data_IF_614397742815
#
_entry.id   IF_614397742815
#
_cell.length_a   1.000
_cell.length_b   1.000
_cell.length_c   1.000
_cell.angle_alpha   90.00
_cell.angle_beta   90.00
_cell.angle_gamma   90.00
#
_symmetry.space_group_name_H-M   'P 1'
#
loop_
_entity.id
_entity.type
_entity.pdbx_description
1 polymer ?
#
# COMPACT_ATOMS: atom_id res chain seq x y z
N UNK A 1 -16.58 -2.29 -14.04
CA UNK A 1 -15.82 -1.12 -14.11
C UNK A 1 -15.15 -0.93 -13.49
N UNK A 2 -14.82 -1.38 -12.18
CA UNK A 2 -14.26 -1.05 -10.97
C UNK A 2 -12.45 -0.28 -11.15
N UNK A 3 -12.13 -0.79 -11.88
CA UNK A 3 -10.62 -0.28 -12.09
C UNK A 3 -10.59 1.04 -13.07
N UNK A 4 -12.03 1.06 -14.09
CA UNK A 4 -12.07 2.01 -14.89
C UNK A 4 -12.15 3.50 -14.58
N UNK A 5 -13.22 3.27 -13.65
CA UNK A 5 -13.90 4.24 -12.66
C UNK A 5 -12.64 4.78 -11.44
N UNK A 6 -11.97 4.22 -10.79
CA UNK A 6 -10.76 4.33 -10.37
C UNK A 6 -9.36 5.00 -10.73
N UNK A 7 -9.52 4.41 -11.79
CA UNK A 7 -8.27 5.48 -13.07
C UNK A 7 -8.92 6.50 -13.29
N UNK A 8 -10.16 6.61 -13.49
CA UNK A 8 -10.58 8.28 -13.65
C UNK A 8 -10.69 8.89 -12.30
N UNK A 9 -11.21 8.50 -11.15
CA UNK A 9 -10.79 9.86 -10.12
C UNK A 9 -9.31 9.58 -10.04
N UNK A 10 -8.69 8.48 -9.88
CA UNK A 10 -6.80 8.97 -9.76
C UNK A 10 -6.46 10.07 -10.68
N UNK A 11 -7.09 9.89 -12.00
CA UNK A 11 -6.74 11.04 -13.16
C UNK A 11 -7.34 12.50 -12.86
N UNK A 12 -8.29 12.33 -11.49
CA UNK A 12 -8.57 13.85 -11.61
C UNK A 12 -7.36 14.47 -10.72
N UNK A 13 -7.24 14.09 -9.80
CA UNK A 13 -5.41 14.16 -8.99
C UNK A 13 -4.54 14.95 -10.03
N UNK A 14 -4.50 13.31 -10.69
CA UNK A 14 -3.10 13.63 -11.65
C UNK A 14 -3.44 15.19 -12.41
N UNK A 15 -4.66 15.66 -12.74
CA UNK A 15 -4.20 16.54 -13.83
C UNK A 15 -3.95 17.82 -12.88
N UNK A 16 -4.13 17.89 -11.80
CA UNK A 16 -3.66 19.38 -10.84
C UNK A 16 -2.27 19.66 -11.46
N UNK A 17 -2.32 21.14 -11.44
CA UNK A 17 -0.87 21.56 -11.33
C UNK A 17 0.14 21.73 -10.53
N UNK A 18 -0.27 21.47 -9.09
CA UNK A 18 -0.10 22.06 -7.81
C UNK A 18 0.50 20.53 -7.72
N UNK A 19 2.11 20.68 -7.14
CA UNK A 19 2.78 19.39 -6.94
C UNK A 19 1.91 18.43 -5.82
N UNK A 20 1.41 17.02 -6.08
CA UNK A 20 1.01 16.69 -5.10
C UNK A 20 1.56 14.89 -4.77
N UNK A 21 1.75 14.68 -3.10
CA UNK A 21 2.01 13.39 -2.88
C UNK A 21 0.94 12.48 -2.74
N UNK A 22 0.75 11.17 -3.76
CA UNK A 22 0.12 10.12 -3.32
C UNK A 22 0.70 9.08 -3.01
N UNK A 23 -0.08 8.64 -1.69
CA UNK A 23 0.00 7.89 -0.99
C UNK A 23 -0.65 7.00 -1.46
N UNK A 24 0.32 5.48 -1.67
CA UNK A 24 -0.31 4.22 -2.33
C UNK A 24 -0.24 3.18 -1.46
N UNK A 25 -1.28 2.26 -1.21
CA UNK A 25 -1.25 0.95 -0.80
C UNK A 25 -0.92 0.02 -1.98
N UNK A 26 -1.58 -0.79 -1.53
CA UNK A 26 -1.04 -2.04 -2.20
C UNK A 26 -2.25 -3.04 -2.51
N UNK A 27 -2.55 -4.08 -3.50
CA UNK A 27 -3.53 -4.71 -3.76
C UNK A 27 -4.13 -5.33 -5.58
N UNK A 28 -4.40 -5.96 -5.60
CA UNK A 28 -5.07 -6.53 -7.12
C UNK A 28 -6.48 -5.46 -7.42
N UNK A 29 -6.96 -4.27 -6.96
CA UNK A 29 -7.60 -3.67 -7.14
C UNK A 29 -6.72 -2.40 -7.66
N UNK A 30 -6.03 -1.68 -6.78
CA UNK A 30 -5.28 -0.75 -7.11
C UNK A 30 -4.20 -1.05 -7.99
N UNK A 31 -3.51 -2.14 -8.08
CA UNK A 31 -3.15 -3.12 -9.50
C UNK A 31 -3.89 -2.59 -10.45
N UNK A 32 -5.12 -2.80 -11.08
CA UNK A 32 -5.85 -2.85 -12.01
C UNK A 32 -6.31 -1.10 -11.96
N UNK A 33 -6.42 -0.57 -11.35
CA UNK A 33 -7.18 1.05 -11.36
C UNK A 33 -5.71 1.52 -11.73
N UNK A 34 -4.22 1.47 -11.30
CA UNK A 34 -3.26 2.02 -11.97
C UNK A 34 -2.95 1.35 -13.62
N UNK A 35 -2.70 0.14 -14.03
CA UNK A 35 -2.83 -0.22 -14.96
C UNK A 35 -3.63 0.46 -16.04
N UNK A 36 -4.87 0.76 -15.77
CA UNK A 36 -5.79 1.58 -16.46
C UNK A 36 -5.48 3.23 -16.44
N UNK A 37 -4.64 3.47 -15.51
CA UNK A 37 -4.24 5.21 -15.74
C UNK A 37 -3.83 5.33 -17.19
N UNK A 38 -4.12 6.26 -17.87
CA UNK A 38 -3.39 7.16 -19.20
C UNK A 38 -1.95 7.26 -18.70
N UNK A 39 -0.78 7.51 -19.42
CA UNK A 39 0.76 8.23 -19.59
C UNK A 39 -0.07 9.75 -19.80
N UNK A 40 0.73 10.36 -18.27
CA UNK A 40 0.60 11.77 -18.34
C UNK A 40 2.03 12.54 -18.10
N UNK A 41 2.55 13.51 -18.75
CA UNK A 41 3.67 14.24 -17.88
C UNK A 41 3.53 14.64 -16.79
N UNK A 42 3.58 14.47 -15.29
CA UNK A 42 3.72 15.50 -14.22
C UNK A 42 4.64 14.91 -13.32
N UNK A 43 5.74 15.67 -13.81
CA UNK A 43 7.03 14.61 -12.79
C UNK A 43 7.12 15.67 -11.27
N UNK A 44 6.36 16.61 -11.01
CA UNK A 44 5.78 17.33 -10.00
C UNK A 44 4.94 16.08 -9.06
N UNK A 45 4.50 15.59 -9.84
CA UNK A 45 4.24 14.67 -8.42
C UNK A 45 4.69 13.93 -8.17
N UNK A 46 4.37 13.09 -6.56
CA UNK A 46 5.30 11.70 -5.73
C UNK A 46 4.58 10.99 -5.74
N UNK A 47 4.96 9.81 -5.92
CA UNK A 47 4.40 8.57 -5.14
C UNK A 47 4.86 8.30 -3.80
N UNK A 48 4.18 7.77 -2.31
CA UNK A 48 5.03 6.99 -1.55
C UNK A 48 4.39 6.14 -1.11
N UNK A 49 4.83 4.70 -0.69
CA UNK A 49 4.13 3.52 -0.21
C UNK A 49 3.41 4.06 0.96
N UNK A 50 2.61 2.99 1.29
CA UNK A 50 2.36 3.34 2.83
C UNK A 50 1.93 1.96 3.03
N UNK A 51 2.25 0.90 2.42
CA UNK A 51 3.00 -0.09 3.28
C UNK A 51 4.32 -0.64 3.10
N UNK A 52 5.12 -1.38 3.75
CA UNK A 52 5.98 -2.28 3.86
C UNK A 52 6.19 -3.37 2.32
N UNK A 53 6.88 -3.55 1.65
CA UNK A 53 7.01 -4.34 0.24
C UNK A 53 7.40 -5.76 0.56
N UNK A 54 7.83 -6.25 1.31
CA UNK A 54 8.82 -7.42 1.77
C UNK A 54 7.56 -8.26 2.76
N UNK A 55 7.95 -9.45 1.89
CA UNK A 55 7.11 -10.47 2.53
C UNK A 55 7.53 -11.56 3.68
N UNK A 56 7.05 -12.27 4.29
CA UNK A 56 8.32 -13.03 5.48
C UNK A 56 9.29 -13.96 4.45
N UNK A 57 9.40 -14.33 3.43
CA UNK A 57 9.59 -15.30 2.64
C UNK A 57 10.63 -14.47 1.69
N UNK A 58 11.78 -13.36 2.36
CA UNK A 58 12.45 -12.35 1.93
C UNK A 58 11.60 -11.58 0.34
N UNK A 59 10.88 -12.22 -0.36
CA UNK A 59 10.22 -11.59 -1.43
C UNK A 59 9.08 -10.60 -1.59
N UNK A 60 9.81 -10.03 -2.39
CA UNK A 60 8.76 -8.79 -2.40
C UNK A 60 7.79 -8.62 -3.35
N UNK A 61 6.90 -7.83 -2.67
CA UNK A 61 5.58 -8.22 -3.26
C UNK A 61 4.99 -7.65 -4.13
N UNK A 62 3.95 -7.92 -5.52
CA UNK A 62 3.94 -7.72 -6.87
C UNK A 62 2.88 -6.85 -6.81
N UNK A 63 2.11 -6.41 -5.67
CA UNK A 63 0.82 -5.47 -4.83
C UNK A 63 1.48 -3.91 -4.92
N UNK A 64 2.86 -3.89 -4.26
CA UNK A 64 3.30 -2.82 -4.14
C UNK A 64 3.60 -1.48 -5.35
N UNK A 65 2.33 -1.06 -6.18
CA UNK A 65 2.26 -0.49 -7.18
C UNK A 65 2.59 1.08 -7.35
N UNK A 66 2.74 1.83 -6.40
CA UNK A 66 3.22 3.25 -5.93
C UNK A 66 4.63 3.60 -7.29
N UNK A 67 5.67 2.76 -7.54
CA UNK A 67 6.70 2.89 -8.68
C UNK A 67 5.97 2.67 -9.84
N UNK A 68 4.86 1.90 -10.24
CA UNK A 68 4.42 1.89 -11.77
C UNK A 68 3.18 3.31 -11.92
N UNK A 69 2.66 3.63 -10.97
CA UNK A 69 2.10 5.22 -10.90
C UNK A 69 2.80 6.08 -10.63
N UNK A 70 4.47 5.96 -10.28
CA UNK A 70 5.14 7.32 -10.75
C UNK A 70 5.58 7.21 -12.15
N UNK A 71 5.92 5.95 -12.50
CA UNK A 71 6.15 5.96 -13.95
C UNK A 71 5.16 6.43 -14.87
N UNK A 72 4.27 6.07 -15.02
CA UNK A 72 3.04 6.65 -15.42
C UNK A 72 3.05 8.36 -15.36
N UNK A 73 3.54 8.89 -14.67
CA UNK A 73 4.03 10.59 -14.45
C UNK A 73 4.69 10.98 -14.33
N UNK A 74 5.89 10.10 -14.83
CA UNK A 74 7.37 10.50 -14.62
C UNK A 74 7.79 11.01 -13.72
N UNK A 75 7.11 11.21 -12.59
CA UNK A 75 7.38 11.43 -11.26
C UNK A 75 8.75 10.49 -10.40
N UNK A 76 8.78 10.89 -9.14
CA UNK A 76 9.55 10.14 -8.16
C UNK A 76 8.42 9.05 -7.41
N UNK A 77 9.16 8.17 -6.79
CA UNK A 77 8.30 7.67 -5.61
C UNK A 77 9.55 7.14 -4.89
N UNK A 78 9.07 7.15 -3.62
CA UNK A 78 9.44 6.71 -2.17
C UNK A 78 8.71 5.12 -1.44
N UNK A 79 9.64 4.28 -1.13
CA UNK A 79 8.75 3.26 -0.80
C UNK A 79 9.62 2.88 0.61
N UNK A 80 8.77 2.20 1.51
CA UNK A 80 9.43 1.74 3.21
C UNK A 80 10.23 0.86 2.88
N UNK A 81 11.49 0.92 3.16
CA UNK A 81 12.34 0.12 3.32
C UNK A 81 12.58 -1.23 4.69
N UNK A 82 11.47 -1.89 4.54
CA UNK A 82 10.89 -2.63 5.87
C UNK A 82 9.83 -3.53 5.57
N UNK A 83 9.80 -4.29 5.98
CA UNK A 83 8.87 -5.86 5.86
C UNK A 83 7.43 -5.18 6.58
N UNK A 84 6.45 -5.85 5.75
CA UNK A 84 4.86 -5.40 6.33
C UNK A 84 4.95 -5.37 7.80
N UNK A 85 5.35 -6.59 7.98
CA UNK A 85 5.33 -7.24 9.59
C UNK A 85 6.54 -7.38 9.95
N UNK A 86 7.22 -7.24 10.98
CA UNK A 86 8.31 -7.58 11.70
C UNK A 86 8.00 -8.70 12.50
N UNK A 87 9.07 -9.70 12.52
CA UNK A 87 9.06 -10.96 13.76
C UNK A 87 8.83 -10.46 14.80
N UNK A 88 9.52 -9.12 15.62
CA UNK A 88 9.27 -9.16 17.06
C UNK A 88 9.01 -7.54 16.74
N UNK A 89 8.59 -7.57 18.07
CA UNK A 89 8.32 -6.00 18.77
C UNK A 89 9.58 -4.92 18.74
N UNK A 90 11.58 -5.73 19.04
CA UNK A 90 12.17 -4.99 19.16
C UNK A 90 12.74 -4.55 17.45
N UNK A 91 12.31 -6.00 16.83
CA UNK A 91 13.16 -5.67 15.16
C UNK A 91 12.09 -4.81 14.39
N UNK A 92 11.06 -4.46 14.89
CA UNK A 92 10.15 -3.85 14.48
C UNK A 92 10.68 -1.80 15.44
N UNK A 93 11.08 -1.91 16.42
CA UNK A 93 11.29 -0.60 16.93
C UNK A 93 12.68 -0.16 16.20
N UNK A 94 13.62 -1.12 15.57
CA UNK A 94 14.91 -1.23 14.69
C UNK A 94 14.52 0.06 13.65
N UNK A 95 13.58 -0.97 12.89
CA UNK A 95 13.13 -0.38 11.58
C UNK A 95 12.08 1.12 11.84
N UNK A 96 11.25 1.48 12.99
CA UNK A 96 10.84 2.56 13.37
C UNK A 96 12.24 3.62 13.29
N UNK A 97 13.42 3.23 14.42
CA UNK A 97 13.67 4.29 14.57
C UNK A 97 15.16 4.69 12.99
N UNK A 98 15.03 3.89 12.16
CA UNK A 98 16.12 4.58 10.78
C UNK A 98 15.37 5.47 10.32
N UNK A 99 16.06 6.51 10.32
CA UNK A 99 16.28 8.13 9.23
C UNK A 99 15.63 7.73 8.37
N UNK A 100 15.94 7.10 7.39
CA UNK A 100 15.21 6.58 6.05
C UNK A 100 13.79 6.01 6.22
N UNK A 101 13.40 5.31 7.16
CA UNK A 101 12.20 4.99 7.59
C UNK A 101 11.12 6.09 7.70
N UNK A 102 11.90 6.48 8.85
CA UNK A 102 11.25 7.95 9.05
C UNK A 102 10.91 9.00 8.09
N UNK A 103 11.47 9.06 7.44
CA UNK A 103 11.32 10.52 6.28
C UNK A 103 10.44 9.80 5.20
N UNK A 104 10.57 8.75 4.97
CA UNK A 104 9.55 8.21 4.08
C UNK A 104 7.88 7.68 4.91
N UNK A 105 8.06 7.67 5.92
CA UNK A 105 6.19 7.55 7.13
C UNK A 105 6.00 8.91 6.77
N UNK A 106 6.76 9.83 7.09
CA UNK A 106 6.84 11.36 7.65
C UNK A 106 5.89 12.10 6.06
N UNK A 107 6.68 11.30 5.01
CA UNK A 107 6.26 11.52 3.48
C UNK A 107 4.83 11.25 3.68
N UNK A 108 4.52 9.99 3.80
CA UNK A 108 3.20 9.38 3.46
C UNK A 108 2.06 9.69 4.62
N UNK A 109 2.43 10.25 5.85
CA UNK A 109 1.65 10.94 6.74
C UNK A 109 1.20 12.35 5.43
N UNK A 110 2.35 12.72 4.69
CA UNK A 110 1.97 14.16 4.13
C UNK A 110 1.22 14.04 3.09
N UNK A 111 0.59 12.87 2.61
CA UNK A 111 0.04 12.66 1.22
C UNK A 111 -1.10 13.40 0.86
N UNK A 112 -0.92 14.55 0.30
CA UNK A 112 -2.63 15.13 -0.40
C UNK A 112 -3.53 14.38 -0.50
N UNK A 113 -3.36 13.31 -1.59
CA UNK A 113 -4.65 12.14 -1.73
C UNK A 113 -3.99 10.77 -0.96
N UNK A 114 -4.73 9.73 -0.73
CA UNK A 114 -4.42 8.53 -0.29
C UNK A 114 -5.18 7.34 -0.92
N UNK A 115 -4.74 6.48 -1.79
CA UNK A 115 -5.45 5.13 -2.50
C UNK A 115 -5.23 4.25 -1.73
N UNK A 116 -6.41 3.74 -0.86
CA UNK A 116 -5.78 2.80 -0.33
C UNK A 116 -7.09 1.23 -0.81
N UNK A 117 -6.37 0.13 -0.55
CA UNK A 117 -7.40 -1.25 -0.74
C UNK A 117 -8.42 -1.63 0.78
N UNK A 118 -9.47 -2.09 0.69
CA UNK A 118 -9.93 -2.51 1.82
C UNK A 118 -10.21 -3.96 1.54
N UNK A 119 -9.44 -5.19 2.09
CA UNK A 119 -9.34 -6.75 1.94
C UNK A 119 -9.99 -7.84 2.59
N UNK A 120 -10.81 -8.29 2.58
CA UNK A 120 -10.81 -9.43 3.20
C UNK A 120 -9.86 -9.96 4.10
N UNK A 121 -10.16 -10.69 5.49
CA UNK A 121 -9.60 -11.11 6.12
C UNK A 121 -10.01 -13.11 6.06
N UNK A 122 -10.14 -13.27 5.18
CA UNK A 122 -10.39 -15.31 4.90
C UNK A 122 -9.14 -16.46 4.50
N UNK A 123 -9.13 -17.25 4.56
CA UNK A 123 -8.28 -18.45 4.13
C UNK A 123 -8.08 -18.18 2.44
N UNK A 124 -7.08 -18.01 2.07
CA UNK A 124 -6.15 -17.51 1.05
C UNK A 124 -6.44 -16.04 0.98
N UNK A 125 -6.40 -15.02 1.11
CA UNK A 125 -7.17 -13.65 0.93
C UNK A 125 -5.40 -13.36 0.81
N UNK A 126 -5.11 -11.91 0.04
CA UNK A 126 -3.74 -12.07 -0.46
C UNK A 126 -2.50 -11.74 0.39
N UNK A 127 -2.77 -11.34 1.59
CA UNK A 127 -1.89 -11.25 3.10
C UNK A 127 -1.62 -13.03 3.11
N UNK A 128 -2.54 -13.39 3.00
CA UNK A 128 -2.35 -15.47 3.31
C UNK A 128 -1.76 -16.19 2.32
N UNK A 129 -2.13 -15.40 0.88
CA UNK A 129 -1.43 -16.38 -0.05
C UNK A 129 0.03 -15.71 -0.72
N UNK A 130 0.48 -14.34 -0.12
CA UNK A 130 1.44 -14.31 0.23
C UNK A 130 2.59 -14.65 1.11
N UNK A 131 1.86 -15.23 1.77
CA UNK A 131 2.87 -15.57 2.81
C UNK A 131 3.15 -14.70 3.97
N UNK A 132 2.29 -13.25 4.13
CA UNK A 132 2.50 -12.02 5.36
C UNK A 132 2.23 -12.30 6.55
N UNK A 133 1.09 -13.35 6.35
CA UNK A 133 0.44 -14.11 7.55
C UNK A 133 -0.26 -15.57 7.38
N UNK A 134 -0.12 -16.94 8.24
CA UNK A 134 -0.74 -17.80 8.44
C UNK A 134 -2.10 -18.23 8.55
N UNK A 135 -2.12 -19.47 7.91
CA UNK A 135 -3.13 -19.93 8.17
C UNK A 135 -4.28 -19.75 9.61
N UNK A 136 -3.16 -20.13 10.37
CA UNK A 136 -3.83 -20.20 12.07
C UNK A 136 -3.59 -19.02 12.24
N UNK A 137 -2.94 -18.04 12.00
CA UNK A 137 -3.03 -16.22 12.16
C UNK A 137 -4.69 -15.84 11.41
N UNK A 138 -4.60 -16.60 10.41
CA UNK A 138 -6.10 -16.00 9.40
C UNK A 138 -7.11 -16.59 10.47
N UNK A 139 -7.02 -17.61 11.05
CA UNK A 139 -8.29 -18.20 11.70
C UNK A 139 -8.41 -17.71 13.44
N UNK A 140 -7.04 -17.08 13.26
CA UNK A 140 -7.13 -16.09 14.86
C UNK A 140 -7.77 -14.99 14.45
N UNK A 141 -7.89 -14.42 13.89
CA UNK A 141 -8.36 -12.90 13.18
C UNK A 141 -9.62 -13.20 13.15
N UNK A 142 -10.06 -14.41 12.17
CA UNK A 142 -11.83 -14.51 12.36
C UNK A 142 -12.05 -15.06 13.55
N UNK A 143 -11.56 -15.53 14.81
CA UNK A 143 -12.04 -15.91 15.69
C UNK A 143 -12.14 -14.75 16.37
N UNK A 144 -11.09 -13.91 16.11
CA UNK A 144 -11.50 -12.44 17.30
C UNK A 144 -12.48 -11.53 16.53
N UNK A 145 -13.17 -11.72 15.33
CA UNK A 145 -14.18 -11.03 14.74
C UNK A 145 -13.95 -10.29 13.85
N UNK A 146 -12.42 -10.33 13.20
CA UNK A 146 -12.02 -8.94 12.27
C UNK A 146 -12.80 -9.50 11.20
N UNK A 147 -13.22 -8.51 10.54
CA UNK A 147 -14.01 -8.39 9.36
C UNK A 147 -13.33 -7.49 7.95
N UNK A 148 -12.14 -7.10 8.07
CA UNK A 148 -11.24 -6.64 7.00
C UNK A 148 -10.08 -6.51 7.35
N UNK A 149 -8.91 -6.15 6.36
CA UNK A 149 -7.53 -4.92 6.47
C UNK A 149 -7.55 -3.69 5.58
N UNK A 150 -6.81 -2.65 6.06
CA UNK A 150 -6.55 -2.09 5.40
C UNK A 150 -5.28 -1.76 5.56
N UNK A 151 -4.11 -1.66 4.88
CA UNK A 151 -2.90 -1.37 4.84
C UNK A 151 -2.13 -2.30 6.11
N UNK A 152 -2.77 -3.64 5.51
CA UNK A 152 -2.06 -4.61 6.65
C UNK A 152 -2.71 -4.24 8.72
N UNK A 153 -3.45 -3.17 8.94
CA UNK A 153 -4.07 -2.85 10.16
C UNK A 153 -5.75 -3.84 10.00
N UNK A 154 -5.88 -4.75 10.45
CA UNK A 154 -6.99 -5.77 10.95
C UNK A 154 -7.78 -5.14 11.79
N UNK A 155 -9.47 -4.63 11.36
CA UNK A 155 -10.30 -3.90 11.62
C UNK A 155 -11.85 -4.94 11.92
N UNK A 156 -12.60 -4.33 12.94
CA UNK A 156 -13.68 -5.25 13.55
C UNK A 156 -14.78 -4.07 13.29
N UNK A 157 -15.95 -4.79 13.12
CA UNK A 157 -16.88 -4.17 12.33
C UNK A 157 -18.01 -2.76 13.08
N UNK A 158 -16.95 -2.19 13.98
CA UNK A 158 -17.36 -1.07 14.88
C UNK A 158 -15.77 -0.11 14.78
N UNK A 159 -15.22 -0.33 13.39
CA UNK A 159 -13.82 0.03 13.59
C UNK A 159 -12.82 -0.25 14.56
#
# INVERSE_FOLDING_TARGET
>A
MLAVEGSAVMTQFINEETPQVFGIGSGKTLRSMIDALPWVDRPQHHCVSMIGAIARDDSGTRYDVPLKMAEKMQGKYFFIPAPLYADTPEDKAMWVQHKVYQRVIDRALQADVAFVGIGEVMPGCPLNAEGFITDAQVEALNGRGVVGEMLGHFFQSAG
#
